data_IF_554567326385
#
_entry.id   IF_554567326385
#
_cell.length_a   1.000
_cell.length_b   1.000
_cell.length_c   1.000
_cell.angle_alpha   90.00
_cell.angle_beta   90.00
_cell.angle_gamma   90.00
#
_symmetry.space_group_name_H-M   'P 1'
#
loop_
_entity.id
_entity.type
_entity.pdbx_description
1 polymer ?
#
# COMPACT_ATOMS: atom_id res chain seq x y z
N UNK A 1 131.65 28.16 10.32
CA UNK A 1 131.68 27.41 11.24
C UNK A 1 130.34 28.52 12.33
N UNK A 2 131.40 29.74 12.96
CA UNK A 2 130.29 30.31 13.92
C UNK A 2 128.97 30.52 12.91
N UNK A 3 129.18 31.34 11.29
CA UNK A 3 128.17 31.85 10.94
C UNK A 3 127.22 30.79 10.50
N UNK A 4 128.18 29.65 10.11
CA UNK A 4 126.80 28.78 9.41
C UNK A 4 125.79 27.80 10.57
N UNK A 5 126.22 27.88 11.87
CA UNK A 5 125.77 27.48 13.09
C UNK A 5 124.39 28.39 13.57
N UNK A 6 124.57 30.03 13.76
CA UNK A 6 124.06 31.07 13.58
C UNK A 6 123.03 30.78 12.20
N UNK A 7 123.21 30.22 11.59
CA UNK A 7 122.52 30.49 10.42
C UNK A 7 121.24 29.01 10.45
N UNK A 8 121.98 27.95 10.88
CA UNK A 8 121.31 26.67 11.16
C UNK A 8 120.44 27.16 11.87
N UNK A 9 120.57 27.87 13.10
CA UNK A 9 119.82 28.36 14.55
C UNK A 9 118.82 29.47 14.31
N UNK A 10 118.70 30.02 13.09
CA UNK A 10 117.96 30.87 12.39
C UNK A 10 116.88 29.79 11.69
N UNK A 11 117.13 29.27 10.81
CA UNK A 11 116.50 27.63 10.11
C UNK A 11 115.67 27.36 11.44
N UNK A 12 115.99 26.70 12.38
CA UNK A 12 115.45 26.32 13.10
C UNK A 12 114.13 26.47 13.79
N UNK A 13 114.59 28.18 14.38
CA UNK A 13 113.81 29.30 14.66
C UNK A 13 112.34 29.10 13.78
N UNK A 14 112.63 29.30 12.32
CA UNK A 14 111.73 29.75 11.44
C UNK A 14 110.92 28.42 11.09
N UNK A 15 111.26 27.34 11.51
CA UNK A 15 110.75 25.38 11.35
C UNK A 15 109.49 25.56 12.44
N UNK A 16 110.42 26.18 13.75
CA UNK A 16 109.48 25.71 14.92
C UNK A 16 108.14 26.53 14.80
N UNK A 17 108.46 27.83 14.67
CA UNK A 17 107.62 28.91 14.42
C UNK A 17 106.52 28.11 13.09
N UNK A 18 106.63 27.69 12.70
CA UNK A 18 106.29 27.28 11.67
C UNK A 18 105.19 26.05 11.98
N UNK A 19 105.79 25.09 12.50
CA UNK A 19 105.16 24.33 13.16
C UNK A 19 104.33 24.51 13.87
N UNK A 20 104.39 25.22 14.81
CA UNK A 20 103.02 25.88 16.08
C UNK A 20 102.42 26.84 15.22
N UNK A 21 102.54 27.02 14.12
CA UNK A 21 101.47 27.87 13.33
C UNK A 21 100.78 26.29 12.47
N UNK A 22 101.22 25.64 12.21
CA UNK A 22 100.43 24.64 11.74
C UNK A 22 99.77 23.79 12.43
N UNK A 23 100.16 23.27 13.84
CA UNK A 23 99.70 22.85 15.15
C UNK A 23 98.64 23.56 15.60
N UNK A 24 98.41 24.71 15.84
CA UNK A 24 97.33 26.03 16.07
C UNK A 24 96.23 25.75 15.15
N UNK A 25 96.52 25.75 13.49
CA UNK A 25 95.49 25.60 12.70
C UNK A 25 95.04 24.53 12.30
N UNK A 26 95.91 23.45 12.75
CA UNK A 26 95.22 21.69 12.54
C UNK A 26 94.01 21.98 14.06
N UNK A 27 94.24 22.44 14.56
CA UNK A 27 93.78 22.16 16.08
C UNK A 27 92.44 23.45 15.80
N UNK A 28 92.87 24.18 15.10
CA UNK A 28 91.14 25.07 14.90
C UNK A 28 90.80 24.54 13.82
N UNK A 29 90.82 23.59 12.82
CA UNK A 29 90.63 22.99 11.97
C UNK A 29 89.60 21.57 12.43
N UNK A 30 90.32 21.13 13.51
CA UNK A 30 89.21 20.11 13.92
C UNK A 30 88.33 20.49 14.85
N UNK A 31 88.26 21.85 15.56
CA UNK A 31 87.60 22.31 16.47
C UNK A 31 86.12 22.52 15.62
N UNK A 32 86.46 23.06 14.13
CA UNK A 32 85.63 23.71 13.30
C UNK A 32 84.72 22.29 12.73
N UNK A 33 85.76 21.29 12.72
CA UNK A 33 84.78 20.25 11.57
C UNK A 33 84.42 19.28 12.82
N UNK A 34 84.49 19.79 14.36
CA UNK A 34 83.65 18.89 15.08
C UNK A 34 82.16 19.83 15.39
N UNK A 35 82.54 21.21 15.73
CA UNK A 35 81.09 21.79 15.37
C UNK A 35 80.54 21.64 14.11
N UNK A 36 80.87 21.90 13.07
CA UNK A 36 79.85 21.51 11.63
C UNK A 36 79.53 20.01 11.88
N UNK A 37 80.14 19.00 12.69
CA UNK A 37 79.85 17.80 12.82
C UNK A 37 78.06 18.01 13.17
N UNK A 38 78.49 18.47 14.38
CA UNK A 38 77.23 18.58 15.63
C UNK A 38 75.94 19.06 15.26
N UNK A 39 76.52 20.62 14.25
CA UNK A 39 75.23 20.77 13.75
C UNK A 39 74.50 20.62 12.66
N UNK A 40 75.59 19.26 11.98
CA UNK A 40 74.62 18.43 10.83
C UNK A 40 74.00 17.17 11.73
N UNK A 41 74.57 16.62 12.29
CA UNK A 41 73.94 15.71 13.57
C UNK A 41 72.53 16.15 14.12
N UNK A 42 72.75 17.38 14.78
CA UNK A 42 71.78 18.62 15.52
C UNK A 42 70.20 18.37 13.75
N UNK A 43 70.76 19.15 12.71
CA UNK A 43 69.85 19.18 11.56
C UNK A 43 69.49 18.13 10.95
N UNK A 44 70.13 16.86 11.23
CA UNK A 44 69.57 15.45 10.43
C UNK A 44 68.66 14.73 11.77
N UNK A 45 68.76 15.12 12.93
CA UNK A 45 67.60 14.24 14.06
C UNK A 45 66.60 15.61 13.77
N UNK A 46 66.66 16.80 13.57
CA UNK A 46 65.73 17.63 13.35
C UNK A 46 64.77 17.20 12.59
N UNK A 47 65.16 17.17 11.19
CA UNK A 47 64.65 16.40 9.78
C UNK A 47 64.06 15.18 9.81
N UNK A 48 64.61 13.73 10.61
CA UNK A 48 64.04 12.77 11.01
C UNK A 48 62.84 12.97 11.96
N UNK A 49 63.14 13.72 12.77
CA UNK A 49 61.52 14.08 13.27
C UNK A 49 60.45 14.37 12.65
N UNK A 50 60.57 15.56 12.32
CA UNK A 50 59.71 15.96 10.85
C UNK A 50 59.07 15.17 10.06
N UNK A 51 59.95 14.45 9.65
CA UNK A 51 59.58 12.74 9.18
C UNK A 51 58.29 12.06 9.13
N UNK A 52 59.41 11.80 10.54
CA UNK A 52 58.15 11.03 11.29
C UNK A 52 56.96 11.45 11.79
N UNK A 53 57.07 12.59 12.31
CA UNK A 53 55.17 13.47 12.45
C UNK A 53 54.49 13.54 11.18
N UNK A 54 55.45 13.80 9.74
CA UNK A 54 54.50 13.60 8.52
C UNK A 54 53.95 12.04 8.31
N UNK A 55 54.83 10.97 8.60
CA UNK A 55 54.34 9.54 8.33
C UNK A 55 52.93 9.29 9.18
N UNK A 56 53.26 9.74 9.87
CA UNK A 56 52.37 9.89 11.02
C UNK A 56 50.62 10.58 10.61
N UNK A 57 50.83 11.71 10.13
CA UNK A 57 49.73 12.37 9.44
C UNK A 57 49.42 11.97 8.36
N UNK A 58 50.07 11.30 7.40
CA UNK A 58 49.77 10.69 6.15
C UNK A 58 49.09 9.53 6.41
N UNK A 59 49.54 8.54 7.03
CA UNK A 59 49.26 7.16 7.29
C UNK A 59 47.64 7.37 8.43
N UNK A 60 47.20 8.79 9.27
CA UNK A 60 45.85 8.77 10.31
C UNK A 60 45.12 9.38 9.02
N UNK A 61 45.71 10.37 7.59
CA UNK A 61 44.84 10.91 6.88
C UNK A 61 43.86 9.53 5.73
N UNK A 62 44.93 8.61 5.56
CA UNK A 62 44.96 7.47 5.13
C UNK A 62 43.53 6.67 5.54
N UNK A 63 43.41 6.76 7.20
CA UNK A 63 42.37 6.08 7.85
C UNK A 63 41.09 7.00 7.51
N UNK A 64 41.00 8.26 7.71
CA UNK A 64 40.20 9.00 7.90
C UNK A 64 39.59 8.86 5.94
N UNK A 65 40.17 8.95 5.14
CA UNK A 65 39.85 8.52 3.69
C UNK A 65 39.28 7.45 3.20
N UNK A 66 40.17 5.69 3.79
CA UNK A 66 39.00 4.68 3.71
C UNK A 66 37.93 4.67 5.05
N UNK A 67 38.14 5.29 5.97
CA UNK A 67 36.56 5.17 6.66
C UNK A 67 35.49 6.32 5.73
N UNK A 68 36.09 7.45 5.10
CA UNK A 68 34.74 8.16 4.32
C UNK A 68 34.42 7.70 3.25
N UNK A 69 35.21 6.59 2.63
CA UNK A 69 34.80 5.90 1.48
C UNK A 69 34.18 4.80 1.97
N UNK A 70 33.81 4.05 2.94
CA UNK A 70 33.26 2.84 3.55
C UNK A 70 32.21 3.65 3.74
N UNK A 71 32.06 5.16 4.60
CA UNK A 71 30.54 5.49 4.65
C UNK A 71 29.84 5.79 3.19
N UNK A 72 30.61 6.65 2.40
CA UNK A 72 30.45 7.18 1.30
C UNK A 72 29.67 5.91 0.71
N UNK A 73 30.26 4.70 0.41
CA UNK A 73 29.60 3.55 -0.17
C UNK A 73 28.15 3.26 0.56
N UNK A 74 28.39 2.85 2.20
CA UNK A 74 26.95 2.63 2.47
C UNK A 74 25.97 3.41 2.37
N UNK A 75 26.19 4.79 2.02
CA UNK A 75 24.86 6.04 1.92
C UNK A 75 24.66 5.68 0.33
N UNK A 76 25.02 5.31 -0.57
CA UNK A 76 24.85 5.00 -1.61
C UNK A 76 23.95 4.19 -1.94
N UNK A 77 24.66 2.62 -1.18
CA UNK A 77 23.10 1.24 -0.81
C UNK A 77 22.23 1.63 0.05
N UNK A 78 21.89 2.54 1.05
CA UNK A 78 20.75 3.45 1.44
C UNK A 78 20.01 3.94 0.50
N UNK A 79 20.21 4.75 -0.21
CA UNK A 79 20.11 6.06 -1.58
C UNK A 79 19.57 4.74 -2.35
N UNK A 80 20.03 3.65 -2.50
CA UNK A 80 19.40 2.96 -3.73
C UNK A 80 18.42 2.23 -3.09
N UNK A 81 18.42 1.49 -1.88
CA UNK A 81 17.53 0.70 -1.19
C UNK A 81 16.13 1.63 -0.83
N UNK A 82 16.28 3.22 -0.65
CA UNK A 82 15.09 4.24 -0.71
C UNK A 82 14.50 3.99 -1.42
N UNK A 83 15.04 3.98 -2.66
CA UNK A 83 14.58 4.66 -4.12
C UNK A 83 13.44 3.36 -4.61
N UNK A 84 13.92 1.78 -4.22
CA UNK A 84 13.10 0.96 -4.53
C UNK A 84 12.07 0.85 -3.58
N UNK A 85 12.02 1.40 -1.93
CA UNK A 85 10.76 1.68 -1.19
C UNK A 85 9.90 2.55 -1.95
N UNK A 86 10.41 3.88 -2.24
CA UNK A 86 9.41 4.73 -3.03
C UNK A 86 8.79 4.12 -3.96
N UNK A 87 9.88 3.05 -5.08
CA UNK A 87 8.84 2.52 -6.45
C UNK A 87 8.30 1.47 -5.72
N UNK A 88 8.14 0.71 -4.98
CA UNK A 88 7.16 -0.38 -4.65
C UNK A 88 5.97 0.49 -3.48
N UNK A 89 5.84 1.80 -2.85
CA UNK A 89 4.95 2.07 -2.50
C UNK A 89 4.37 2.89 -3.41
N UNK A 90 4.19 2.96 -4.56
CA UNK A 90 3.94 4.28 -5.18
C UNK A 90 3.12 3.27 -6.20
N UNK A 91 3.36 1.85 -6.67
CA UNK A 91 2.80 0.91 -7.14
C UNK A 91 1.73 0.45 -6.34
N UNK A 92 2.05 0.50 -5.06
CA UNK A 92 1.05 0.02 -3.99
C UNK A 92 0.03 1.00 -4.06
N UNK A 93 0.09 2.13 -4.51
CA UNK A 93 -0.62 3.51 -4.25
C UNK A 93 -1.63 3.60 -5.25
N UNK A 94 -1.34 3.48 -6.59
CA UNK A 94 -1.73 2.82 -7.75
C UNK A 94 -2.74 1.71 -7.59
N UNK A 95 -1.90 0.39 -6.70
CA UNK A 95 -3.27 -0.41 -7.16
C UNK A 95 -4.28 -0.18 -6.32
N UNK A 96 -3.82 0.78 -4.99
CA UNK A 96 -5.31 0.88 -4.05
C UNK A 96 -6.17 1.70 -4.80
N UNK A 97 -5.48 2.75 -5.38
CA UNK A 97 -5.94 3.79 -6.33
C UNK A 97 -7.91 3.06 -7.44
N UNK A 98 -6.54 1.57 -7.91
CA UNK A 98 -7.69 1.20 -8.84
C UNK A 98 -8.60 0.77 -7.89
N UNK A 99 -8.30 -0.17 -6.99
CA UNK A 99 -9.57 -1.13 -6.49
C UNK A 99 -10.50 0.14 -5.61
N UNK A 100 -9.74 1.42 -5.10
CA UNK A 100 -11.01 2.41 -5.12
C UNK A 100 -11.84 2.38 -5.91
N UNK A 101 -11.98 2.31 -7.12
CA UNK A 101 -12.19 2.99 -8.35
C UNK A 101 -12.88 1.76 -8.46
N UNK A 102 -13.06 0.64 -8.20
CA UNK A 102 -13.65 -1.02 -8.65
C UNK A 102 -14.87 -1.29 -7.68
N UNK A 103 -14.56 -0.48 -6.74
CA UNK A 103 -15.64 -0.39 -5.68
C UNK A 103 -16.76 0.65 -5.38
N UNK A 104 -15.94 1.69 -5.87
CA UNK A 104 -17.16 2.70 -6.83
C UNK A 104 -17.81 2.32 -7.94
N UNK A 105 -17.91 1.43 -8.63
CA UNK A 105 -18.23 0.82 -9.89
C UNK A 105 -19.01 -0.38 -8.86
N UNK A 106 -18.69 -1.36 -8.44
CA UNK A 106 -19.52 -2.12 -7.72
C UNK A 106 -20.98 -1.06 -7.03
N UNK A 107 -20.80 -0.12 -6.41
CA UNK A 107 -21.46 0.17 -5.48
C UNK A 107 -22.13 1.18 -6.55
N UNK A 108 -21.99 1.58 -7.52
CA UNK A 108 -23.15 2.39 -8.61
C UNK A 108 -23.68 1.37 -9.03
N UNK A 109 -22.96 -0.26 -9.63
CA UNK A 109 -24.09 -0.97 -9.98
C UNK A 109 -25.22 -1.37 -9.05
N UNK A 110 -24.94 -1.66 -7.59
CA UNK A 110 -25.59 -2.06 -7.07
C UNK A 110 -27.06 -0.67 -6.37
N UNK A 111 -26.51 0.01 -6.63
CA UNK A 111 -27.71 1.37 -6.68
C UNK A 111 -28.57 1.19 -7.64
N UNK A 112 -28.30 1.15 -9.23
CA UNK A 112 -29.31 0.81 -10.20
C UNK A 112 -29.58 -0.70 -10.04
N UNK A 113 -29.43 -1.70 -9.51
CA UNK A 113 -30.12 -3.14 -8.95
C UNK A 113 -30.86 -2.88 -8.22
N UNK A 114 -30.64 -2.23 -6.73
CA UNK A 114 -31.59 -1.76 -6.27
C UNK A 114 -32.64 -0.94 -6.19
N UNK A 115 -32.48 0.40 -7.37
CA UNK A 115 -34.12 0.91 -7.93
C UNK A 115 -34.69 0.00 -8.44
N UNK A 116 -34.32 -0.70 -9.23
CA UNK A 116 -34.67 -1.55 -10.25
C UNK A 116 -35.37 -2.80 -9.77
N UNK A 117 -34.91 -3.21 -8.45
CA UNK A 117 -35.96 -4.48 -7.20
C UNK A 117 -37.27 -3.59 -7.26
N UNK A 118 -35.96 -2.06 -6.36
CA UNK A 118 -37.91 -1.47 -5.98
C UNK A 118 -38.89 -1.11 -7.27
N UNK A 119 -38.51 -0.93 -8.06
CA UNK A 119 -40.00 -0.87 -9.02
C UNK A 119 -40.48 -1.98 -9.53
N UNK A 120 -39.72 -3.42 -9.53
CA UNK A 120 -40.61 -4.58 -9.57
C UNK A 120 -41.13 -4.68 -8.70
N UNK A 121 -40.97 -4.48 -7.38
CA UNK A 121 -41.57 -4.79 -5.77
C UNK A 121 -42.98 -3.83 -5.94
N UNK A 122 -43.00 -2.23 -6.15
CA UNK A 122 -44.09 -2.11 -6.70
C UNK A 122 -44.87 -2.31 -7.85
N UNK A 123 -44.46 -2.52 -8.91
CA UNK A 123 -45.03 -2.98 -9.74
C UNK A 123 -46.06 -4.39 -9.43
N UNK A 124 -45.29 -5.53 -8.62
CA UNK A 124 -45.69 -6.46 -8.41
C UNK A 124 -47.11 -6.42 -6.73
N UNK A 125 -46.92 -5.10 -6.32
CA UNK A 125 -47.87 -5.00 -5.42
C UNK A 125 -49.19 -4.19 -5.77
N UNK A 126 -48.98 -3.43 -7.00
CA UNK A 126 -49.88 -3.10 -7.64
C UNK A 126 -50.90 -4.52 -8.73
N UNK A 127 -50.28 -5.30 -8.88
CA UNK A 127 -50.52 -6.63 -9.46
C UNK A 127 -51.63 -6.84 -8.67
N UNK A 128 -51.15 -7.51 -7.30
CA UNK A 128 -51.43 -8.00 -5.96
C UNK A 128 -52.43 -7.82 -5.79
N UNK A 129 -52.59 -6.15 -5.63
CA UNK A 129 -54.02 -5.05 -5.15
C UNK A 129 -55.04 -5.51 -6.54
N UNK A 130 -54.92 -5.55 -8.08
CA UNK A 130 -55.72 -5.34 -8.94
C UNK A 130 -56.53 -7.12 -8.94
N UNK A 131 -55.64 -8.09 -8.71
CA UNK A 131 -56.00 -9.45 -8.70
C UNK A 131 -57.18 -9.66 -7.42
N UNK A 132 -57.02 -9.17 -6.26
CA UNK A 132 -57.29 -9.26 -5.10
C UNK A 132 -58.90 -8.38 -5.22
N UNK A 133 -58.83 -7.33 -6.28
CA UNK A 133 -59.94 -6.67 -6.68
C UNK A 133 -61.20 -7.44 -7.35
N UNK A 134 -60.16 -7.95 -8.47
CA UNK A 134 -60.94 -8.81 -9.43
C UNK A 134 -61.65 -10.51 -8.72
N UNK A 135 -60.71 -11.16 -7.41
CA UNK A 135 -61.13 -12.23 -6.83
C UNK A 135 -62.68 -11.55 -6.08
N UNK A 136 -62.48 -10.26 -5.35
CA UNK A 136 -63.96 -10.05 -4.80
C UNK A 136 -65.36 -9.67 -5.44
N UNK A 137 -64.66 -9.08 -6.90
CA UNK A 137 -65.80 -9.25 -8.04
C UNK A 137 -66.37 -10.81 -8.56
N UNK A 138 -65.49 -11.33 -8.52
CA UNK A 138 -66.17 -12.83 -9.17
C UNK A 138 -66.80 -13.64 -7.69
N UNK A 139 -66.31 -13.40 -6.48
CA UNK A 139 -66.90 -13.60 -4.99
C UNK A 139 -68.42 -13.05 -5.46
N UNK A 140 -68.27 -11.98 -5.61
CA UNK A 140 -69.57 -10.91 -6.01
C UNK A 140 -70.66 -11.78 -6.87
N UNK A 141 -70.24 -11.92 -8.21
CA UNK A 141 -70.77 -12.69 -8.96
C UNK A 141 -71.18 -14.20 -9.01
N UNK A 142 -70.77 -14.98 -8.09
CA UNK A 142 -70.68 -16.14 -7.99
C UNK A 142 -71.92 -16.27 -6.62
N UNK A 143 -72.16 -15.70 -5.87
CA UNK A 143 -72.85 -15.48 -4.72
C UNK A 143 -74.40 -14.94 -5.69
N UNK A 144 -74.08 -14.04 -6.40
CA UNK A 144 -75.87 -13.56 -7.13
C UNK A 144 -75.77 -14.55 -8.25
N UNK A 145 -75.26 -15.32 -9.14
CA UNK A 145 -75.38 -16.58 -9.33
C UNK A 145 -76.02 -17.62 -8.77
N UNK A 146 -75.79 -17.73 -7.38
CA UNK A 146 -76.18 -18.94 -6.49
C UNK A 146 -77.30 -18.79 -6.56
N UNK A 147 -77.52 -17.53 -5.65
CA UNK A 147 -79.06 -16.66 -5.15
C UNK A 147 -79.79 -16.99 -6.31
N UNK A 148 -79.41 -16.37 -8.14
CA UNK A 148 -80.59 -16.67 -8.83
C UNK A 148 -80.66 -18.27 -9.24
N UNK A 149 -79.99 -19.26 -8.72
CA UNK A 149 -79.93 -20.63 -8.70
C UNK A 149 -81.31 -21.41 -7.85
N UNK A 150 -80.63 -20.67 -6.51
CA UNK A 150 -81.80 -21.06 -5.70
C UNK A 150 -83.27 -20.44 -6.00
N UNK A 151 -83.42 -19.32 -6.32
CA UNK A 151 -84.49 -18.45 -7.19
C UNK A 151 -85.29 -19.57 -8.11
N UNK A 152 -84.40 -20.12 -9.04
CA UNK A 152 -85.12 -21.12 -10.07
C UNK A 152 -85.62 -22.37 -9.60
N UNK A 153 -84.78 -23.05 -8.75
CA UNK A 153 -84.98 -24.03 -7.44
C UNK A 153 -86.50 -23.90 -7.02
N UNK A 154 -86.40 -22.92 -6.24
CA UNK A 154 -87.62 -22.36 -5.53
C UNK A 154 -89.06 -22.75 -6.67
N UNK A 155 -89.07 -21.70 -7.68
CA UNK A 155 -90.09 -21.79 -8.51
C UNK A 155 -90.23 -22.79 -9.72
N UNK A 156 -89.04 -24.00 -9.95
CA UNK A 156 -89.62 -25.05 -10.00
C UNK A 156 -89.96 -25.99 -9.01
N UNK A 157 -89.75 -25.90 -7.77
CA UNK A 157 -90.85 -26.53 -6.72
C UNK A 157 -92.23 -25.88 -6.66
N UNK A 158 -92.91 -24.46 -6.67
CA UNK A 158 -93.75 -24.42 -6.66
C UNK A 158 -94.42 -24.65 -8.03
N UNK A 159 -94.10 -24.89 -9.42
CA UNK A 159 -94.43 -24.90 -10.67
C UNK A 159 -94.95 -26.56 -10.63
N UNK A 160 -93.92 -27.50 -9.87
CA UNK A 160 -94.16 -28.99 -9.56
C UNK A 160 -95.41 -29.30 -9.11
N UNK A 161 -95.58 -28.60 -7.75
CA UNK A 161 -96.96 -28.81 -6.73
C UNK A 161 -97.96 -28.27 -7.63
N UNK A 162 -97.88 -26.89 -8.38
CA UNK A 162 -99.42 -26.62 -9.75
C UNK A 162 -99.26 -27.52 -10.12
N UNK A 163 -98.47 -28.52 -11.07
CA UNK A 163 -98.97 -29.37 -12.32
C UNK A 163 -99.43 -30.89 -11.35
N UNK A 164 -98.76 -31.19 -10.18
CA UNK A 164 -99.58 -32.13 -9.57
C UNK A 164 -101.35 -31.65 -9.12
N UNK A 165 -101.21 -30.73 -8.60
CA UNK A 165 -102.59 -30.03 -8.71
C UNK A 165 -103.55 -29.87 -9.50
N UNK A 166 -103.09 -29.88 -10.72
CA UNK A 166 -103.85 -29.90 -11.95
C UNK A 166 -103.83 -31.12 -12.76
N UNK A 167 -103.12 -32.24 -12.40
CA UNK A 167 -103.18 -33.63 -12.43
C UNK A 167 -104.29 -34.34 -11.51
N UNK A 168 -104.43 -33.88 -10.15
CA UNK A 168 -105.74 -34.22 -9.63
C UNK A 168 -107.15 -33.10 -10.22
N UNK A 169 -106.74 -32.43 -10.11
CA UNK A 169 -108.54 -32.12 -11.02
C UNK A 169 -108.62 -32.70 -12.21
N UNK A 170 -108.12 -32.60 -13.19
CA UNK A 170 -108.18 -33.29 -14.25
C UNK A 170 -108.77 -34.40 -14.30
N UNK A 171 -108.17 -35.69 -13.06
CA UNK A 171 -108.58 -37.00 -12.73
C UNK A 171 -110.36 -36.80 -11.90
N UNK A 172 -109.93 -35.64 -11.21
CA UNK A 172 -111.46 -35.63 -10.62
C UNK A 172 -112.69 -35.29 -11.37
N UNK A 173 -112.03 -34.53 -12.97
CA UNK A 173 -113.02 -33.62 -14.21
C UNK A 173 -113.16 -35.07 -15.04
N UNK A 174 -112.63 -36.18 -14.50
CA UNK A 174 -112.55 -37.63 -15.97
C UNK A 174 -113.49 -38.55 -15.38
N UNK A 175 -113.56 -38.76 -14.38
CA UNK A 175 -114.65 -38.89 -13.49
C UNK A 175 -115.58 -38.79 -12.82
N UNK A 176 -116.52 -37.94 -13.62
CA UNK A 176 -117.96 -37.31 -13.83
C UNK A 176 -119.22 -38.31 -12.99
N UNK A 177 -118.55 -39.03 -12.17
CA UNK A 177 -119.64 -40.06 -12.37
C UNK A 177 -120.16 -41.10 -11.03
N UNK A 178 -119.60 -39.84 -9.43
CA UNK A 178 -119.92 -40.46 -8.55
C UNK A 178 -119.99 -39.43 -7.46
N UNK A 179 -120.78 -38.44 -8.05
CA UNK A 179 -121.15 -37.22 -6.96
C UNK A 179 -122.48 -36.67 -7.31
N UNK A 180 -123.41 -37.40 -8.35
CA UNK A 180 -124.67 -36.81 -8.54
C UNK A 180 -125.71 -38.08 -9.21
N UNK A 181 -126.03 -38.78 -8.51
CA UNK A 181 -126.87 -40.17 -7.82
C UNK A 181 -127.15 -40.35 -6.57
N UNK A 182 -128.32 -39.96 -5.78
CA UNK A 182 -129.31 -40.41 -4.97
C UNK A 182 -130.29 -40.20 -6.22
N UNK A 183 -131.30 -41.43 -6.33
CA UNK A 183 -132.15 -42.10 -6.62
C UNK A 183 -131.65 -43.15 -6.75
N UNK A 184 -132.40 -44.28 -6.20
CA UNK A 184 -133.56 -44.99 -5.82
C UNK A 184 -132.84 -46.39 -5.02
#
# INVERSE_FOLDING_TARGET
MLEELKRLQAHIAVVKNRLAHFERENTSLLASKQQSDEQYHAHLTQKNSIITQKQDEIDSLQDHLGTLQSQYKQLNQDASTLADRYNRLEKSCTDLKNRFQEILNERNELRVVKEKLQNDYKHAQQEITSLKQEQERLIQKNEQAKSKVEAIIHRLSVLGTEQDQYTQEIQQLANPAEQNEENS
#
